data_IF_218496679785
#
_entry.id   IF_218496679785
#
_cell.length_a   1.000
_cell.length_b   1.000
_cell.length_c   1.000
_cell.angle_alpha   90.00
_cell.angle_beta   90.00
_cell.angle_gamma   90.00
#
_symmetry.space_group_name_H-M   'P 1'
#
loop_
_entity.id
_entity.type
_entity.pdbx_description
1 polymer ?
#
# COMPACT_ATOMS: atom_id res chain seq x y z
N UNK A 1 2.81 -7.86 -11.29
CA UNK A 1 4.26 -7.13 -11.18
C UNK A 1 5.15 -7.68 -12.42
N UNK A 2 5.72 -6.80 -12.66
CA UNK A 2 7.24 -6.89 -13.74
C UNK A 2 8.84 -6.95 -12.74
N UNK A 3 8.02 -7.05 -11.69
CA UNK A 3 9.25 -7.11 -10.48
C UNK A 3 10.87 -6.54 -10.58
N UNK A 4 10.41 -5.52 -11.33
CA UNK A 4 11.40 -4.47 -11.95
C UNK A 4 11.99 -3.14 -11.05
N UNK A 5 10.57 -2.78 -10.20
CA UNK A 5 10.55 -2.17 -9.03
C UNK A 5 10.54 -2.32 -7.75
N UNK A 6 11.18 -1.65 -6.43
CA UNK A 6 11.29 -2.16 -5.38
C UNK A 6 10.87 -1.03 -4.49
N UNK A 7 9.46 -0.62 -3.91
CA UNK A 7 8.62 -0.09 -3.14
C UNK A 7 8.96 0.35 -1.70
N UNK A 8 9.49 0.68 -0.86
CA UNK A 8 9.61 0.72 0.26
C UNK A 8 8.87 2.16 0.70
N UNK A 9 8.39 1.65 2.33
CA UNK A 9 7.77 2.31 2.93
C UNK A 9 8.57 2.72 4.65
N UNK A 10 8.74 3.76 5.10
CA UNK A 10 9.85 3.93 6.27
C UNK A 10 9.03 4.03 7.67
N UNK A 11 9.25 3.97 8.61
CA UNK A 11 8.49 4.54 9.88
C UNK A 11 8.39 6.18 9.72
N UNK A 12 9.53 6.94 9.39
CA UNK A 12 9.23 8.37 9.74
C UNK A 12 8.05 8.66 8.13
N UNK A 13 7.60 7.86 7.44
CA UNK A 13 6.56 8.24 6.57
C UNK A 13 7.43 8.33 5.48
N UNK A 14 8.12 8.27 4.86
CA UNK A 14 9.21 8.08 3.55
C UNK A 14 9.01 7.41 3.00
N UNK A 15 8.78 7.61 1.67
CA UNK A 15 8.62 6.58 0.68
C UNK A 15 9.47 6.63 -0.67
N UNK A 16 10.21 5.69 -0.73
CA UNK A 16 11.24 4.95 -1.79
C UNK A 16 10.95 4.15 -3.00
N UNK A 17 10.99 4.64 -4.37
CA UNK A 17 11.44 3.69 -5.28
C UNK A 17 12.84 3.14 -6.20
N UNK A 18 13.53 1.94 -5.74
CA UNK A 18 14.48 1.64 -5.96
C UNK A 18 14.48 0.41 -7.23
N UNK A 19 15.22 0.26 -8.00
CA UNK A 19 15.23 -1.09 -9.23
C UNK A 19 15.50 -2.31 -8.40
N UNK A 20 14.95 -3.00 -8.67
CA UNK A 20 14.94 -4.36 -7.96
C UNK A 20 16.70 -5.13 -8.28
N UNK A 21 16.82 -4.85 -9.80
CA UNK A 21 18.20 -5.52 -9.69
C UNK A 21 19.38 -4.85 -9.35
N UNK A 22 19.53 -3.64 -9.05
CA UNK A 22 20.62 -2.78 -8.76
C UNK A 22 20.57 -1.72 -7.59
N UNK A 23 19.38 -2.26 -6.34
CA UNK A 23 18.94 -1.60 -5.49
C UNK A 23 19.15 0.12 -5.56
N UNK A 24 19.06 0.70 -6.69
CA UNK A 24 19.49 1.85 -7.09
C UNK A 24 18.37 2.99 -7.53
N UNK A 25 18.21 3.80 -6.01
CA UNK A 25 17.27 5.03 -5.72
C UNK A 25 16.85 5.75 -7.26
N UNK A 26 15.55 5.35 -7.61
CA UNK A 26 15.29 6.14 -8.64
C UNK A 26 14.29 7.43 -8.19
N UNK A 27 13.25 6.90 -6.96
CA UNK A 27 13.02 8.08 -6.50
C UNK A 27 12.61 8.42 -4.82
N UNK A 28 12.39 9.24 -4.18
CA UNK A 28 12.64 9.28 -2.73
C UNK A 28 12.27 10.92 -2.36
N UNK A 29 11.21 10.53 -1.39
CA UNK A 29 9.92 11.59 -0.97
C UNK A 29 10.08 11.18 0.86
N UNK A 30 11.22 12.23 1.09
CA UNK A 30 11.10 12.15 2.69
C UNK A 30 9.59 13.05 3.21
N UNK A 31 9.32 12.10 4.11
CA UNK A 31 8.27 12.39 5.34
C UNK A 31 6.93 12.68 4.33
N UNK A 32 6.87 11.65 3.07
CA UNK A 32 5.86 11.79 2.28
C UNK A 32 4.14 11.57 3.12
N UNK A 33 4.22 10.45 3.99
CA UNK A 33 2.84 10.42 5.12
C UNK A 33 3.56 11.08 6.65
N UNK A 34 3.18 11.67 7.30
CA UNK A 34 3.15 11.94 8.90
C UNK A 34 3.64 11.11 10.33
N UNK A 35 3.14 9.98 9.53
CA UNK A 35 3.56 8.65 10.22
C UNK A 35 4.11 7.48 9.50
N UNK A 36 4.46 6.55 10.06
CA UNK A 36 4.43 5.16 9.45
C UNK A 36 3.65 4.49 8.53
N UNK A 37 4.46 4.76 6.99
CA UNK A 37 4.20 3.74 5.94
C UNK A 37 4.00 2.58 6.38
N UNK A 38 2.86 1.74 6.43
CA UNK A 38 2.17 0.61 6.38
C UNK A 38 2.52 -0.45 5.61
N UNK A 39 2.00 0.24 3.91
CA UNK A 39 2.01 -0.82 3.10
C UNK A 39 2.46 0.00 1.92
N UNK A 40 2.87 -0.65 0.94
CA UNK A 40 3.54 0.17 -0.36
C UNK A 40 2.81 -0.43 -1.93
N UNK A 41 2.34 -0.13 -2.63
CA UNK A 41 1.89 -1.48 -3.41
C UNK A 41 2.04 -0.93 -4.95
N UNK A 42 2.83 -1.61 -5.87
CA UNK A 42 2.55 -1.11 -7.26
C UNK A 42 1.26 -1.47 -7.85
N UNK A 43 0.92 -0.82 -9.02
CA UNK A 43 -0.48 0.18 -9.38
C UNK A 43 0.33 -1.60 -10.78
N UNK A 44 -0.70 -2.64 -11.01
CA UNK A 44 -0.26 -3.21 -11.82
C UNK A 44 -0.67 -2.97 -13.39
N UNK A 45 0.37 -2.73 -14.07
CA UNK A 45 -0.02 -3.11 -15.81
C UNK A 45 -1.04 -3.54 -16.99
N UNK A 46 -2.04 -4.00 -15.46
CA UNK A 46 -3.32 -4.68 -15.93
C UNK A 46 -4.50 -3.06 -16.74
N UNK A 47 -5.54 -3.73 -17.37
CA UNK A 47 -6.29 -2.74 -18.73
C UNK A 47 -6.24 -1.97 -18.09
N UNK A 48 -7.30 -2.17 -16.98
CA UNK A 48 -7.53 -0.89 -15.64
C UNK A 48 -6.98 -0.12 -15.54
N UNK A 49 -6.20 -0.58 -14.99
CA UNK A 49 -4.53 0.23 -14.24
C UNK A 49 -3.48 0.86 -15.08
N UNK A 50 -3.69 0.55 -16.47
CA UNK A 50 -2.74 1.40 -17.37
C UNK A 50 -3.69 2.79 -18.09
N UNK A 51 -4.99 2.49 -17.48
CA UNK A 51 -5.62 3.88 -17.80
C UNK A 51 -5.53 4.84 -17.04
N UNK A 52 -5.38 4.30 -15.76
CA UNK A 52 -5.22 5.17 -14.47
C UNK A 52 -3.15 5.52 -14.97
N UNK A 53 -2.53 4.41 -15.34
CA UNK A 53 -1.33 5.23 -15.11
C UNK A 53 -0.53 6.17 -16.31
N UNK A 54 -1.67 6.32 -17.52
CA UNK A 54 -1.98 7.67 -18.21
C UNK A 54 -0.29 8.16 -19.01
N UNK A 55 0.23 6.58 -19.04
CA UNK A 55 1.78 6.87 -20.01
C UNK A 55 2.71 7.02 -18.81
N UNK A 56 2.84 6.83 -17.80
CA UNK A 56 3.73 6.88 -16.80
C UNK A 56 4.82 5.40 -16.38
N UNK A 57 6.07 5.35 -15.92
CA UNK A 57 6.45 3.92 -16.26
C UNK A 57 6.22 3.18 -15.30
N UNK A 58 6.05 3.61 -13.78
CA UNK A 58 5.47 2.90 -12.47
C UNK A 58 4.15 4.14 -11.70
N UNK A 59 3.78 3.34 -10.97
CA UNK A 59 2.75 4.15 -10.02
C UNK A 59 2.74 3.20 -8.81
N UNK A 60 3.22 4.00 -7.85
CA UNK A 60 3.48 3.41 -6.34
C UNK A 60 1.96 3.78 -5.44
N UNK A 61 1.44 3.47 -4.68
CA UNK A 61 0.22 3.72 -4.03
C UNK A 61 1.09 3.07 -2.44
N UNK A 62 1.02 4.43 -1.51
CA UNK A 62 1.29 4.07 -0.49
C UNK A 62 0.74 4.58 1.14
N UNK A 63 0.12 3.45 1.47
CA UNK A 63 -0.75 3.90 2.51
C UNK A 63 -0.13 3.79 4.00
N UNK A 64 -0.63 4.91 4.55
CA UNK A 64 0.07 4.90 6.09
C UNK A 64 -0.85 5.07 7.45
N UNK A 65 -0.91 5.11 8.65
CA UNK A 65 -1.53 4.98 9.38
C UNK A 65 -2.15 5.83 9.99
N UNK A 66 -2.24 7.07 9.19
CA UNK A 66 -3.08 8.21 9.47
C UNK A 66 -4.19 8.06 8.10
N UNK A 67 -4.78 7.25 7.39
CA UNK A 67 -5.83 6.71 6.55
C UNK A 67 -5.59 7.39 5.31
N UNK A 68 -4.39 8.05 5.14
CA UNK A 68 -4.29 8.49 3.77
C UNK A 68 -3.46 7.43 2.70
N UNK A 69 -3.88 7.53 1.44
CA UNK A 69 -3.38 6.79 0.58
C UNK A 69 -3.15 8.11 -0.90
N UNK A 70 -1.26 7.82 -0.37
CA UNK A 70 -0.68 8.50 -1.49
C UNK A 70 -0.32 7.80 -3.13
N UNK A 71 -0.31 8.51 -3.98
CA UNK A 71 0.25 7.93 -5.21
C UNK A 71 0.98 8.38 -5.87
N UNK A 72 2.12 7.99 -6.06
CA UNK A 72 3.48 8.42 -6.35
C UNK A 72 3.47 7.63 -7.74
N UNK A 73 3.65 8.80 -8.74
CA UNK A 73 3.69 8.66 -9.71
C UNK A 73 5.33 8.72 -10.83
N UNK A 74 5.98 7.54 -11.05
CA UNK A 74 7.77 7.86 -11.87
C UNK A 74 6.66 7.93 -13.09
N UNK A 75 7.39 9.15 -13.84
CA UNK A 75 7.44 9.50 -14.80
C UNK A 75 8.12 8.42 -16.21
N UNK A 76 7.83 8.01 -16.91
CA UNK A 76 8.09 7.81 -18.11
C UNK A 76 9.66 8.35 -18.91
N UNK A 77 10.89 7.77 -18.68
CA UNK A 77 12.10 8.11 -19.57
C UNK A 77 11.85 8.65 -21.10
N UNK A 78 11.37 8.38 -21.83
CA UNK A 78 10.65 8.30 -23.18
C UNK A 78 9.86 9.55 -23.17
N UNK A 79 10.79 11.24 -22.95
CA UNK A 79 10.42 12.20 -23.48
C UNK A 79 10.95 13.18 -22.85
N UNK A 80 12.08 14.40 -23.43
CA UNK A 80 11.98 15.32 -22.73
C UNK A 80 11.07 16.64 -23.14
N UNK A 81 10.44 17.23 -21.79
CA UNK A 81 10.38 18.56 -21.50
C UNK A 81 9.21 19.11 -20.92
N UNK A 82 8.93 18.12 -19.76
CA UNK A 82 7.44 18.09 -19.28
C UNK A 82 7.92 18.22 -17.60
N UNK A 83 7.74 19.31 -17.10
CA UNK A 83 7.70 20.17 -15.48
C UNK A 83 7.09 19.15 -14.68
N UNK A 84 7.20 18.73 -13.69
CA UNK A 84 6.35 17.74 -12.62
C UNK A 84 5.56 18.45 -12.03
N UNK A 85 4.71 19.09 -12.59
CA UNK A 85 3.59 19.80 -11.60
C UNK A 85 2.60 18.17 -11.24
N UNK A 86 2.30 18.15 -9.98
CA UNK A 86 1.23 16.98 -10.20
C UNK A 86 1.52 16.34 -9.08
N UNK A 87 2.58 16.65 -8.06
CA UNK A 87 2.26 15.73 -6.18
C UNK A 87 0.45 16.24 -6.33
N UNK A 88 -0.17 15.03 -6.77
CA UNK A 88 -1.83 15.07 -7.13
C UNK A 88 -2.12 14.01 -5.29
N UNK A 89 -1.92 15.12 -4.21
CA UNK A 89 -2.52 15.06 -3.45
C UNK A 89 -3.83 15.16 -3.17
N UNK A 90 -4.53 13.80 -3.23
CA UNK A 90 -5.77 13.05 -3.13
C UNK A 90 -6.49 14.50 -1.73
N UNK A 91 -6.42 15.52 -2.21
CA UNK A 91 -7.35 16.67 -1.30
C UNK A 91 -8.52 16.49 -2.14
N UNK A 92 -10.19 16.04 -1.19
CA UNK A 92 -10.81 15.51 -1.73
C UNK A 92 -12.20 16.83 -2.42
N UNK A 93 -12.66 16.33 -3.24
CA UNK A 93 -13.58 17.15 -3.97
C UNK A 93 -14.53 16.40 -5.03
N UNK A 94 -15.36 16.19 -5.15
CA UNK A 94 -16.49 15.82 -5.60
C UNK A 94 -16.60 13.62 -6.34
N UNK A 95 -17.35 13.14 -5.07
CA UNK A 95 -17.93 11.95 -5.68
C UNK A 95 -18.68 11.80 -7.32
N UNK A 96 -19.28 10.58 -7.67
CA UNK A 96 -18.63 8.82 -7.29
C UNK A 96 -18.85 8.44 -8.35
N UNK A 97 -18.77 7.21 -8.80
CA UNK A 97 -18.21 5.86 -7.94
C UNK A 97 -17.06 4.87 -8.87
N UNK A 98 -15.88 5.03 -8.48
CA UNK A 98 -15.11 3.79 -8.29
C UNK A 98 -14.25 3.78 -7.32
N UNK A 99 -14.49 3.11 -6.68
CA UNK A 99 -13.66 2.18 -5.16
C UNK A 99 -12.66 2.53 -5.79
N UNK A 100 -11.84 3.21 -5.10
CA UNK A 100 -10.08 2.78 -5.05
C UNK A 100 -10.00 2.12 -4.34
N UNK A 101 -10.19 0.20 -5.03
CA UNK A 101 -9.55 -1.03 -4.82
C UNK A 101 -8.11 -0.87 -4.65
N UNK A 102 -7.72 -0.63 -3.18
CA UNK A 102 -6.91 -0.62 -2.46
C UNK A 102 -6.07 -2.25 -3.11
N UNK A 103 -5.31 -2.58 -3.96
CA UNK A 103 -5.39 -4.06 -4.53
C UNK A 103 -4.38 -4.95 -3.60
N UNK A 104 -4.63 -4.50 -2.48
CA UNK A 104 -3.75 -5.14 -1.44
C UNK A 104 -4.78 -6.12 -0.63
N UNK A 105 -4.23 -8.08 -0.40
CA UNK A 105 -5.61 -8.58 0.08
C UNK A 105 -4.80 -8.43 1.63
N UNK A 106 -5.20 -7.03 2.33
CA UNK A 106 -5.11 -6.72 3.58
C UNK A 106 -6.13 -7.00 4.05
N UNK A 107 -6.57 -8.59 4.70
CA UNK A 107 -7.64 -9.21 5.52
C UNK A 107 -7.96 -8.28 6.31
N UNK A 108 -9.06 -7.83 6.33
CA UNK A 108 -9.37 -6.44 7.43
C UNK A 108 -9.11 -6.92 8.47
N UNK A 109 -8.36 -6.00 9.08
CA UNK A 109 -7.92 -5.79 10.60
C UNK A 109 -8.97 -6.19 11.66
N UNK A 110 -10.61 -6.33 11.70
CA UNK A 110 -11.49 -6.66 12.01
C UNK A 110 -11.90 -8.03 11.80
N UNK A 111 -11.50 -9.01 10.78
CA UNK A 111 -11.66 -10.32 10.90
C UNK A 111 -10.45 -11.00 10.92
N UNK A 112 -9.11 -10.48 11.23
CA UNK A 112 -7.77 -11.33 12.10
C UNK A 112 -8.28 -10.79 13.41
N UNK A 113 -8.80 -9.20 14.15
CA UNK A 113 -9.05 -9.86 15.29
C UNK A 113 -10.46 -10.47 15.74
N UNK A 114 -11.38 -10.50 14.65
CA UNK A 114 -12.55 -11.91 15.22
C UNK A 114 -11.80 -13.19 15.17
N UNK A 115 -10.86 -13.34 14.38
CA UNK A 115 -9.96 -14.94 14.43
C UNK A 115 -9.29 -15.02 15.35
N UNK A 116 -8.47 -13.84 15.71
CA UNK A 116 -7.95 -14.47 16.94
C UNK A 116 -8.77 -14.61 18.17
N UNK A 117 -9.88 -13.44 18.39
CA UNK A 117 -10.60 -13.97 19.24
C UNK A 117 -11.33 -14.95 19.64
N UNK A 118 -11.33 -15.58 18.65
CA UNK A 118 -12.00 -17.34 18.04
C UNK A 118 -10.94 -17.92 18.48
N UNK A 119 -9.89 -17.92 18.21
CA UNK A 119 -8.94 -19.09 18.21
C UNK A 119 -8.63 -18.88 19.86
N UNK A 120 -8.55 -17.86 20.81
CA UNK A 120 -8.44 -17.50 21.95
C UNK A 120 -9.36 -18.80 22.73
N UNK A 121 -10.83 -17.75 22.09
CA UNK A 121 -11.48 -19.16 23.02
C UNK A 121 -11.93 -20.43 23.09
N UNK A 122 -11.25 -20.92 21.32
CA UNK A 122 -11.52 -22.21 21.51
C UNK A 122 -10.64 -23.38 21.84
N UNK A 123 -9.00 -22.32 22.16
CA UNK A 123 -8.10 -23.11 22.61
C UNK A 123 -8.63 -23.30 24.67
N UNK A 124 -9.50 -21.75 24.90
CA UNK A 124 -9.67 -21.81 26.17
C UNK A 124 -10.53 -23.44 26.64
N UNK A 125 -11.84 -23.53 25.33
CA UNK A 125 -12.82 -24.05 25.72
C UNK A 125 -11.74 -25.54 25.34
N UNK A 126 -10.87 -25.83 24.41
CA UNK A 126 -10.28 -27.22 24.51
C UNK A 126 -9.80 -27.58 25.64
N UNK A 127 -9.20 -26.17 26.48
CA UNK A 127 -8.61 -26.79 27.74
C UNK A 127 -9.28 -27.52 28.62
N UNK A 128 -10.52 -26.47 28.76
CA UNK A 128 -11.67 -26.85 29.57
C UNK A 128 -11.85 -28.65 29.04
N UNK A 129 -12.16 -28.70 28.21
CA UNK A 129 -12.66 -30.43 27.71
C UNK A 129 -11.46 -31.08 27.74
N UNK A 130 -10.18 -30.90 27.44
CA UNK A 130 -8.92 -31.46 28.33
C UNK A 130 -9.19 -31.84 29.98
N UNK A 131 -9.06 -31.14 30.55
CA UNK A 131 -8.95 -30.97 31.76
C UNK A 131 -10.35 -30.65 32.10
N UNK A 132 -10.73 -31.19 33.16
CA UNK A 132 -12.01 -30.56 33.73
C UNK A 132 -12.04 -29.73 34.77
N UNK A 133 -10.99 -29.07 35.35
CA UNK A 133 -10.38 -28.94 36.30
C UNK A 133 -9.76 -27.65 36.73
N UNK A 134 -9.95 -27.14 35.24
CA UNK A 134 -8.61 -25.84 35.47
C UNK A 134 -8.87 -24.79 35.70
N UNK A 135 -10.25 -24.45 35.65
CA UNK A 135 -10.27 -22.82 36.32
C UNK A 135 -11.04 -22.99 37.83
#
# INVERSE_FOLDING_TARGET
>A
DSGTFLGLGTVTGSVAIHIAFSLQRLYYVKEAHGIVVTDVAFVPESRPGRELLGGHEAALLSVAVDSRCKLHLLPTRRTSGARPEGLLLCHGGLQPPLTCLCPTGSLPVWLLLLLCAGLTVATILLLQLAFPGFL
#
